data_IF_603689985014
#
_entry.id   IF_603689985014
#
_cell.length_a   1.000
_cell.length_b   1.000
_cell.length_c   1.000
_cell.angle_alpha   90.00
_cell.angle_beta   90.00
_cell.angle_gamma   90.00
#
_symmetry.space_group_name_H-M   'P 1'
#
loop_
_entity.id
_entity.type
_entity.pdbx_description
1 polymer ?
#
# COMPACT_ATOMS: atom_id res chain seq x y z
N UNK A 1 -14.34 63.98 -6.76
CA UNK A 1 -13.97 62.35 -7.43
C UNK A 1 -15.56 62.12 -7.06
N UNK A 2 -15.99 60.98 -8.14
CA UNK A 2 -16.99 61.02 -8.69
C UNK A 2 -17.50 59.81 -7.97
N UNK A 3 -18.54 59.98 -7.49
CA UNK A 3 -19.27 58.40 -6.74
C UNK A 3 -19.68 57.40 -7.56
N UNK A 4 -19.59 57.33 -8.63
CA UNK A 4 -19.19 55.98 -9.77
C UNK A 4 -18.08 55.41 -9.22
N UNK A 5 -16.76 56.25 -9.38
CA UNK A 5 -15.59 55.61 -8.87
C UNK A 5 -15.35 54.68 -8.27
N UNK A 6 -16.14 55.21 -7.03
CA UNK A 6 -16.17 54.33 -5.39
C UNK A 6 -16.80 52.94 -5.59
N UNK A 7 -17.71 53.28 -6.68
CA UNK A 7 -18.69 51.94 -6.60
C UNK A 7 -17.82 50.92 -7.36
N UNK A 8 -16.97 51.36 -8.40
CA UNK A 8 -16.57 50.23 -9.24
C UNK A 8 -15.55 49.59 -8.66
N UNK A 9 -14.49 50.47 -7.44
CA UNK A 9 -13.85 50.32 -6.82
C UNK A 9 -14.47 48.38 -5.66
N UNK A 10 -15.22 49.25 -4.81
CA UNK A 10 -16.36 48.24 -4.18
C UNK A 10 -16.51 46.90 -5.18
N UNK A 11 -16.88 46.82 -5.91
CA UNK A 11 -17.05 45.60 -6.81
C UNK A 11 -15.96 44.99 -7.21
N UNK A 12 -14.96 45.08 -7.59
CA UNK A 12 -13.32 44.97 -7.71
C UNK A 12 -13.17 44.03 -6.41
N UNK A 13 -13.31 44.07 -5.04
CA UNK A 13 -12.84 43.92 -4.08
C UNK A 13 -13.38 42.14 -3.78
N UNK A 14 -14.81 42.10 -4.52
CA UNK A 14 -15.79 40.93 -4.14
C UNK A 14 -15.52 39.72 -5.05
N UNK A 15 -14.32 39.92 -5.94
CA UNK A 15 -14.13 38.65 -6.40
C UNK A 15 -12.72 38.35 -5.67
N UNK A 16 -12.78 38.02 -4.53
CA UNK A 16 -11.66 37.63 -3.61
C UNK A 16 -11.18 35.90 -3.27
N UNK A 17 -11.14 35.84 -4.99
CA UNK A 17 -9.85 34.65 -4.46
C UNK A 17 -10.25 33.50 -3.66
N UNK A 18 -11.24 32.31 -4.07
CA UNK A 18 -11.60 31.09 -4.10
C UNK A 18 -10.65 30.08 -4.05
N UNK A 19 -9.14 30.47 -3.97
CA UNK A 19 -8.16 29.09 -4.12
C UNK A 19 -8.78 27.67 -3.40
N UNK A 20 -8.94 26.84 -4.22
CA UNK A 20 -9.15 25.98 -3.29
C UNK A 20 -7.82 25.02 -2.79
N UNK A 21 -7.53 24.80 -1.78
CA UNK A 21 -6.47 24.66 -1.38
C UNK A 21 -6.48 23.24 -1.42
N UNK A 22 -4.84 22.90 -1.50
CA UNK A 22 -5.09 20.91 -1.84
C UNK A 22 -5.09 20.64 -0.44
N UNK A 23 -4.64 21.44 0.58
CA UNK A 23 -4.55 20.65 2.05
C UNK A 23 -5.96 20.73 2.44
N UNK A 24 -6.42 19.03 2.03
CA UNK A 24 -8.12 19.20 2.67
C UNK A 24 -8.03 18.73 4.38
N UNK A 25 -9.01 18.47 5.07
CA UNK A 25 -8.86 18.05 6.46
C UNK A 25 -9.77 17.18 6.64
N UNK A 26 -9.29 16.01 7.25
CA UNK A 26 -9.95 14.73 7.36
C UNK A 26 -10.54 14.98 9.18
N UNK A 27 -11.33 14.70 9.48
CA UNK A 27 -11.65 14.05 11.19
C UNK A 27 -12.49 13.18 10.89
N UNK A 28 -12.41 11.40 10.26
CA UNK A 28 -12.81 10.26 10.88
C UNK A 28 -12.06 9.21 11.50
N UNK A 29 -12.02 8.03 11.27
CA UNK A 29 -11.19 7.06 12.14
C UNK A 29 -9.69 7.23 11.61
N UNK A 30 -8.87 7.05 12.38
CA UNK A 30 -7.62 6.80 12.22
C UNK A 30 -7.20 6.05 11.09
N UNK A 31 -5.97 6.16 10.09
CA UNK A 31 -5.73 5.02 9.19
C UNK A 31 -4.82 4.63 10.17
N UNK A 32 -4.80 3.45 10.45
CA UNK A 32 -4.10 2.55 11.19
C UNK A 32 -2.98 2.04 10.43
N UNK A 33 -3.37 1.73 8.92
CA UNK A 33 -2.36 0.50 8.68
C UNK A 33 -2.91 1.05 6.68
N UNK A 34 -1.93 0.98 6.00
CA UNK A 34 -2.08 0.82 4.33
C UNK A 34 -1.65 -0.46 3.77
N UNK A 35 -2.27 -0.91 3.16
CA UNK A 35 -2.14 -2.22 1.95
C UNK A 35 -2.14 -1.52 0.74
N UNK A 36 -1.28 -1.97 -0.18
CA UNK A 36 -0.99 -1.91 -1.09
C UNK A 36 -0.47 -3.12 -2.25
N UNK A 37 -1.73 -3.54 -3.28
CA UNK A 37 -1.26 -5.15 -3.87
C UNK A 37 -0.93 -4.42 -5.41
N UNK A 38 0.58 -4.74 -5.12
CA UNK A 38 1.03 -4.61 -6.77
C UNK A 38 -0.10 -5.04 -8.04
N UNK A 39 0.22 -6.37 -7.43
CA UNK A 39 -1.10 -7.09 -8.48
C UNK A 39 -1.85 -6.71 -9.02
N UNK A 40 -3.29 -6.56 -8.67
CA UNK A 40 -4.19 -5.83 -8.43
C UNK A 40 -4.64 -3.91 -8.75
N UNK A 41 -3.55 -3.29 -8.15
CA UNK A 41 -3.07 -2.06 -8.78
C UNK A 41 -3.77 -0.81 -7.46
N UNK A 42 -4.71 -2.09 -6.62
CA UNK A 42 -5.16 -1.33 -5.09
C UNK A 42 -4.51 -0.97 -4.09
N UNK A 43 -4.62 0.47 -3.32
CA UNK A 43 -4.24 0.81 -2.22
C UNK A 43 -5.67 0.60 -1.53
N UNK A 44 -5.13 0.23 -0.17
CA UNK A 44 -6.19 0.40 0.83
C UNK A 44 -5.71 1.14 1.65
N UNK A 45 -6.89 2.10 2.61
CA UNK A 45 -6.36 2.65 3.77
C UNK A 45 -7.38 2.01 4.77
N UNK A 46 -6.40 1.65 5.97
CA UNK A 46 -7.13 0.72 7.30
C UNK A 46 -7.82 1.12 8.12
N UNK A 47 -8.84 0.82 8.97
CA UNK A 47 -8.88 1.56 10.22
C UNK A 47 -9.38 -0.25 10.91
N UNK A 48 -8.22 -0.67 11.52
CA UNK A 48 -8.14 -2.11 11.55
C UNK A 48 -8.92 -2.95 10.37
N UNK A 49 -9.81 -3.52 10.73
CA UNK A 49 -10.44 -4.63 10.25
C UNK A 49 -11.21 -3.67 8.75
N UNK A 50 -11.89 -2.17 8.79
CA UNK A 50 -12.59 -1.66 8.07
C UNK A 50 -11.49 -0.95 7.05
N UNK A 51 -11.98 -0.85 6.03
CA UNK A 51 -11.17 -0.37 4.72
C UNK A 51 -12.04 1.57 4.80
N UNK A 52 -11.81 2.35 4.85
CA UNK A 52 -11.99 3.82 4.84
C UNK A 52 -12.22 4.22 3.77
N UNK A 53 -10.87 3.84 2.35
CA UNK A 53 -10.82 4.69 0.95
C UNK A 53 -10.27 3.33 0.33
N UNK A 54 -10.07 3.26 -1.36
CA UNK A 54 -9.56 2.31 -2.34
C UNK A 54 -9.14 3.79 -2.90
N UNK A 55 -7.99 3.02 -3.58
CA UNK A 55 -7.53 4.18 -4.66
C UNK A 55 -6.42 3.27 -5.81
N UNK A 56 -6.85 3.35 -6.94
CA UNK A 56 -6.01 2.75 -8.02
C UNK A 56 -4.30 3.37 -7.97
N UNK A 57 -3.61 2.89 -8.47
CA UNK A 57 -2.46 3.63 -8.31
C UNK A 57 -1.21 2.97 -9.49
N UNK A 58 -0.49 3.67 -10.06
CA UNK A 58 0.92 3.20 -10.96
C UNK A 58 1.95 3.50 -10.00
N UNK A 59 2.60 2.26 -10.19
CA UNK A 59 4.22 2.12 -9.64
C UNK A 59 5.38 2.72 -10.97
N UNK A 60 6.97 2.38 -10.25
CA UNK A 60 7.66 2.35 -11.24
C UNK A 60 7.50 1.33 -12.29
N UNK A 61 8.02 1.75 -13.30
CA UNK A 61 8.32 1.08 -15.07
C UNK A 61 8.93 -0.59 -14.37
N UNK A 62 9.50 -0.78 -13.99
CA UNK A 62 9.76 -2.40 -13.43
C UNK A 62 8.60 -2.86 -12.50
N UNK A 63 7.24 -3.05 -12.82
CA UNK A 63 6.42 -2.99 -11.38
C UNK A 63 6.86 -4.36 -10.44
N UNK A 64 7.33 -5.55 -10.95
CA UNK A 64 7.30 -7.30 -10.77
C UNK A 64 8.52 -7.30 -9.68
N UNK A 65 8.30 -7.43 -8.66
CA UNK A 65 9.59 -8.06 -7.82
C UNK A 65 9.74 -6.76 -7.27
N UNK A 66 10.45 -7.12 -5.73
CA UNK A 66 11.35 -5.99 -4.87
C UNK A 66 12.48 -5.59 -5.52
N UNK A 67 12.47 -4.07 -5.01
CA UNK A 67 13.82 -3.10 -5.21
C UNK A 67 14.95 -3.62 -4.56
N UNK A 68 15.60 -3.92 -5.75
CA UNK A 68 17.63 -4.40 -5.33
C UNK A 68 18.13 -3.06 -4.91
N UNK A 69 17.60 -1.91 -6.10
CA UNK A 69 18.70 -0.97 -6.80
C UNK A 69 18.68 0.15 -6.98
N UNK A 70 19.25 1.63 -6.71
CA UNK A 70 18.80 2.87 -7.69
C UNK A 70 18.66 2.80 -8.97
N UNK A 71 17.58 2.84 -9.31
CA UNK A 71 17.64 3.07 -11.00
C UNK A 71 17.09 2.02 -11.35
N UNK A 72 16.80 0.87 -11.11
CA UNK A 72 15.93 -0.83 -11.19
C UNK A 72 14.37 -0.44 -11.70
N UNK A 73 13.61 0.79 -11.16
CA UNK A 73 12.48 1.32 -12.00
C UNK A 73 11.30 0.48 -11.15
N UNK A 74 11.80 -0.31 -9.79
CA UNK A 74 11.22 -1.04 -9.47
C UNK A 74 10.50 -0.14 -8.36
N UNK A 75 9.15 -0.38 -7.67
CA UNK A 75 8.89 -0.21 -5.85
C UNK A 75 9.11 -1.58 -5.28
N UNK A 76 9.40 -1.25 -4.14
CA UNK A 76 9.87 -2.33 -2.90
C UNK A 76 8.53 -2.86 -2.42
N UNK A 77 8.87 -3.92 -2.13
CA UNK A 77 8.10 -5.39 -1.52
C UNK A 77 8.51 -5.32 -0.51
N UNK A 78 7.30 -5.60 0.78
CA UNK A 78 7.40 -5.70 1.95
C UNK A 78 6.88 -4.62 3.18
N UNK A 79 6.88 -4.96 4.72
CA UNK A 79 6.67 -3.80 5.45
C UNK A 79 7.59 -2.75 5.92
N UNK A 80 6.99 -1.06 5.78
CA UNK A 80 7.51 0.01 5.76
C UNK A 80 6.72 0.74 6.46
N UNK A 81 7.07 1.78 7.40
CA UNK A 81 6.20 3.54 7.96
C UNK A 81 6.44 4.22 7.12
N UNK A 82 5.42 5.25 7.24
CA UNK A 82 5.43 6.31 6.38
C UNK A 82 6.04 7.62 7.41
N UNK A 83 7.35 8.08 6.93
CA UNK A 83 8.08 8.78 7.95
C UNK A 83 8.84 9.97 7.40
N UNK A 84 8.07 10.57 6.45
CA UNK A 84 7.77 12.04 5.69
C UNK A 84 6.56 12.42 5.44
N UNK A 85 6.33 13.71 5.32
CA UNK A 85 5.44 14.64 4.95
C UNK A 85 5.76 15.46 3.61
N UNK A 86 5.68 15.95 2.61
CA UNK A 86 5.92 17.19 1.40
C UNK A 86 4.65 17.60 1.07
N UNK A 87 4.53 18.64 1.19
CA UNK A 87 4.03 19.98 1.35
C UNK A 87 4.02 20.20 -0.39
N UNK A 88 5.37 20.62 -0.47
CA UNK A 88 5.52 20.84 -1.21
C UNK A 88 6.52 20.08 -2.68
N UNK A 89 5.79 18.85 -2.70
CA UNK A 89 6.48 17.77 -3.42
C UNK A 89 6.47 18.42 -4.84
N UNK A 90 7.17 17.86 -6.23
CA UNK A 90 7.08 18.28 -7.98
C UNK A 90 5.77 17.46 -8.06
N UNK A 91 5.13 16.69 -7.48
CA UNK A 91 4.10 15.60 -8.10
C UNK A 91 2.79 15.93 -6.90
N UNK A 92 2.40 17.70 -7.22
CA UNK A 92 1.51 17.80 -6.31
C UNK A 92 1.73 18.60 -4.43
N UNK A 93 1.68 16.61 -4.03
CA UNK A 93 1.69 16.27 -2.68
C UNK A 93 2.40 15.18 -2.33
N UNK A 94 3.57 14.64 -1.47
CA UNK A 94 3.76 13.59 -1.06
C UNK A 94 3.60 13.21 0.10
N UNK A 95 3.57 11.94 0.55
CA UNK A 95 4.05 10.77 1.95
C UNK A 95 5.20 9.78 1.14
N UNK A 96 6.31 9.73 2.20
CA UNK A 96 7.25 9.03 2.13
C UNK A 96 7.54 7.77 3.23
N UNK A 97 8.00 7.21 2.52
CA UNK A 97 8.26 5.56 3.47
C UNK A 97 9.84 5.36 3.74
N UNK A 98 9.82 4.92 5.05
CA UNK A 98 11.12 4.38 5.66
C UNK A 98 12.15 3.59 4.58
N UNK A 99 11.98 3.50 3.10
CA UNK A 99 13.01 2.55 2.24
C UNK A 99 14.33 3.72 2.60
N UNK A 100 15.38 3.22 2.22
CA UNK A 100 15.25 1.29 2.34
C UNK A 100 15.32 1.00 4.12
N UNK A 101 14.89 -0.18 4.01
CA UNK A 101 14.98 -0.51 5.53
C UNK A 101 16.22 -1.18 6.07
N UNK A 102 16.43 -2.18 7.10
CA UNK A 102 17.24 -2.75 7.63
C UNK A 102 18.13 -3.72 6.50
N UNK A 103 16.92 -4.57 6.22
CA UNK A 103 17.08 -5.58 5.08
C UNK A 103 17.62 -5.51 4.04
N UNK A 104 16.92 -4.38 3.49
CA UNK A 104 17.19 -3.85 2.14
C UNK A 104 18.26 -3.08 1.71
N UNK A 105 19.07 -2.52 3.16
CA UNK A 105 20.75 -2.12 3.12
C UNK A 105 21.35 -2.91 3.72
N UNK A 106 20.84 -4.73 4.06
CA UNK A 106 22.12 -5.60 3.96
C UNK A 106 22.18 -5.90 2.49
N UNK A 107 20.68 -6.83 2.16
CA UNK A 107 20.78 -7.00 0.66
C UNK A 107 21.41 -6.43 -0.67
N UNK A 108 21.56 -5.05 -0.54
CA UNK A 108 22.01 -4.15 -1.50
C UNK A 108 24.01 -3.83 -0.92
N UNK A 109 23.93 -4.33 0.04
CA UNK A 109 25.39 -4.32 0.68
C UNK A 109 25.83 -5.11 0.59
N UNK A 110 25.19 -6.47 0.31
CA UNK A 110 25.71 -7.74 -0.13
C UNK A 110 25.96 -7.98 -1.46
N UNK A 111 25.03 -7.59 -2.04
CA UNK A 111 24.99 -7.41 -3.48
C UNK A 111 26.22 -6.41 -4.16
N UNK A 112 26.46 -5.28 -3.36
CA UNK A 112 27.56 -4.41 -3.71
C UNK A 112 26.76 -2.96 -4.40
N UNK A 113 25.81 -2.84 -4.29
CA UNK A 113 25.03 -1.76 -5.27
C UNK A 113 24.70 -0.76 -3.93
N UNK A 114 23.90 0.30 -4.70
CA UNK A 114 22.86 1.37 -3.66
C UNK A 114 21.56 1.09 -3.62
N UNK A 115 20.75 0.70 -2.50
CA UNK A 115 19.37 0.51 -2.52
C UNK A 115 18.65 1.50 -3.43
N UNK A 116 18.85 2.89 -3.44
CA UNK A 116 18.62 4.18 -3.34
C UNK A 116 17.86 4.46 -2.56
N UNK A 117 16.35 4.78 -2.08
CA UNK A 117 15.92 6.08 -1.29
C UNK A 117 14.66 6.50 -1.89
N UNK A 118 14.22 7.78 -1.19
CA UNK A 118 13.26 8.31 -1.63
C UNK A 118 11.96 8.02 -2.81
N UNK A 119 11.00 6.98 -1.60
CA UNK A 119 10.39 6.12 -2.40
C UNK A 119 8.83 6.80 -1.44
N UNK A 120 8.09 7.31 -2.29
CA UNK A 120 6.77 8.17 -1.91
C UNK A 120 5.24 7.46 -2.33
N UNK A 121 4.44 7.57 -1.97
CA UNK A 121 3.36 8.26 -2.63
C UNK A 121 2.83 9.72 -2.90
N UNK A 122 2.74 9.72 -4.26
CA UNK A 122 2.45 11.00 -4.55
C UNK A 122 1.31 11.46 -5.83
N UNK A 123 1.20 12.45 -5.71
CA UNK A 123 0.16 13.07 -7.35
C UNK A 123 0.37 12.34 -8.73
N UNK A 124 0.18 12.78 -9.70
CA UNK A 124 -0.12 13.01 -11.08
C UNK A 124 1.38 12.84 -11.36
N UNK A 125 1.55 12.42 -12.66
CA UNK A 125 2.44 12.68 -13.64
C UNK A 125 2.12 14.57 -14.39
N UNK A 126 3.76 15.54 -13.76
CA UNK A 126 3.60 16.56 -14.42
C UNK A 126 4.44 17.19 -15.52
N UNK A 127 5.27 16.13 -15.86
CA UNK A 127 5.93 15.91 -17.68
C UNK A 127 4.90 15.60 -18.53
N UNK A 128 4.67 15.80 -19.41
CA UNK A 128 3.90 15.68 -20.39
C UNK A 128 4.09 14.24 -21.08
N UNK A 129 5.23 13.66 -20.97
CA UNK A 129 5.44 12.51 -21.74
C UNK A 129 5.38 10.86 -20.84
N UNK A 130 5.02 11.31 -19.19
CA UNK A 130 4.44 10.44 -18.35
C UNK A 130 2.88 10.58 -18.49
N UNK A 131 2.34 11.40 -18.59
CA UNK A 131 0.44 11.85 -18.81
C UNK A 131 0.09 10.92 -19.29
N UNK A 132 -1.03 9.69 -18.24
CA UNK A 132 -1.20 8.34 -19.06
C UNK A 132 -0.77 7.17 -19.49
N UNK A 133 0.79 7.08 -18.87
CA UNK A 133 1.68 5.94 -19.43
C UNK A 133 1.22 5.58 -18.22
N UNK A 134 0.99 4.14 -18.49
CA UNK A 134 1.31 3.63 -16.88
C UNK A 134 2.51 3.21 -16.41
N UNK A 135 2.59 3.03 -14.91
CA UNK A 135 3.60 2.67 -14.12
C UNK A 135 4.81 3.27 -14.36
N UNK A 136 4.31 4.78 -14.33
CA UNK A 136 5.67 5.52 -14.93
C UNK A 136 6.72 6.62 -14.13
N UNK A 137 6.76 5.64 -12.37
CA UNK A 137 7.30 6.59 -11.95
C UNK A 137 9.11 5.30 -11.89
N UNK A 138 10.09 6.06 -10.86
CA UNK A 138 11.04 5.34 -10.91
C UNK A 138 11.21 4.52 -9.94
N UNK A 139 9.75 4.08 -9.13
CA UNK A 139 9.89 3.38 -8.09
C UNK A 139 8.73 3.50 -6.84
N UNK A 140 8.30 4.83 -6.86
CA UNK A 140 7.86 5.40 -6.32
C UNK A 140 5.30 4.72 -6.66
N UNK A 141 4.75 5.26 -5.38
CA UNK A 141 3.85 5.21 -6.08
C UNK A 141 2.66 6.11 -6.41
N UNK A 142 2.54 6.04 -7.47
CA UNK A 142 1.57 7.99 -7.94
C UNK A 142 -0.50 7.38 -8.49
N UNK A 143 -1.16 8.22 -7.55
CA UNK A 143 -2.13 8.63 -7.61
C UNK A 143 -2.90 9.51 -7.92
N UNK A 144 -4.23 9.76 -8.43
CA UNK A 144 -4.43 11.35 -9.03
C UNK A 144 -3.84 12.58 -8.26
N UNK A 145 -3.80 13.94 -8.69
CA UNK A 145 -3.45 14.50 -7.59
C UNK A 145 -4.61 14.94 -6.73
N UNK A 146 -6.08 14.19 -6.87
CA UNK A 146 -7.29 14.70 -5.62
C UNK A 146 -7.24 13.52 -4.75
N UNK A 147 -6.35 12.73 -5.43
CA UNK A 147 -6.28 11.08 -4.03
C UNK A 147 -5.06 11.32 -3.62
N UNK A 148 -4.09 12.02 -3.71
CA UNK A 148 -3.16 12.69 -2.87
C UNK A 148 -3.51 13.88 -2.07
N UNK A 149 -4.01 14.27 -2.09
CA UNK A 149 -5.09 15.28 -0.90
C UNK A 149 -5.67 14.54 0.25
N UNK A 150 -6.32 13.63 -0.28
CA UNK A 150 -7.01 12.25 0.69
C UNK A 150 -6.12 11.79 1.40
N UNK A 151 -4.85 11.22 0.67
CA UNK A 151 -3.91 10.24 1.29
C UNK A 151 -3.66 11.38 2.59
N UNK A 152 -2.69 12.28 1.81
CA UNK A 152 -2.06 13.34 2.91
C UNK A 152 -2.55 13.83 3.60
N UNK A 153 -4.52 14.08 3.83
CA UNK A 153 -5.11 14.82 4.92
C UNK A 153 -5.58 13.33 6.09
N UNK A 154 -5.44 11.78 5.51
CA UNK A 154 -5.78 11.16 6.34
C UNK A 154 -4.49 9.94 7.09
N UNK A 155 -4.02 9.89 6.44
CA UNK A 155 -2.56 9.26 6.68
C UNK A 155 -1.71 10.07 7.70
N UNK A 156 -0.89 9.66 8.73
CA UNK A 156 -0.12 10.26 9.60
C UNK A 156 1.20 9.08 9.45
N UNK A 157 2.59 10.15 10.05
CA UNK A 157 3.78 9.52 10.29
C UNK A 157 3.39 8.72 11.16
N UNK A 158 4.59 7.83 11.07
CA UNK A 158 4.35 6.08 11.94
C UNK A 158 3.12 5.20 11.43
N UNK A 159 2.44 6.05 10.52
CA UNK A 159 1.38 4.84 9.67
C UNK A 159 2.07 3.92 9.09
N UNK A 160 1.59 2.04 9.63
CA UNK A 160 2.28 0.66 8.55
C UNK A 160 2.19 1.06 7.16
N UNK A 161 2.77 0.18 6.24
CA UNK A 161 2.38 0.18 5.00
C UNK A 161 3.00 -1.12 4.72
N UNK A 162 2.17 -2.22 3.97
CA UNK A 162 2.11 -3.40 3.25
C UNK A 162 2.49 -3.30 1.72
N UNK A 163 3.51 -3.39 1.38
CA UNK A 163 3.24 -3.16 -0.37
C UNK A 163 3.93 -4.82 -0.65
N UNK A 164 2.71 -5.20 -1.25
CA UNK A 164 2.28 -7.10 -1.53
C UNK A 164 2.64 -7.47 -3.04
N UNK A 165 3.60 -8.24 -2.88
CA UNK A 165 4.18 -8.89 -4.36
C UNK A 165 3.71 -8.56 -5.15
N UNK A 166 3.51 -8.69 -5.90
CA UNK A 166 2.92 -9.40 -7.65
C UNK A 166 2.65 -10.35 -7.74
N UNK A 167 3.03 -11.31 -7.41
CA UNK A 167 2.63 -12.60 -7.32
C UNK A 167 1.78 -13.17 -5.96
N UNK A 168 1.46 -12.54 -5.45
CA UNK A 168 0.66 -13.01 -4.29
C UNK A 168 -1.01 -12.76 -4.72
N UNK A 169 -1.20 -14.26 -4.68
CA UNK A 169 -2.77 -14.99 -5.04
C UNK A 169 -3.90 -13.95 -3.97
N UNK A 170 -4.00 -12.61 -4.43
CA UNK A 170 -4.79 -12.15 -3.23
C UNK A 170 -6.31 -12.54 -4.05
N UNK A 171 -6.96 -12.98 -3.36
CA UNK A 171 -8.84 -13.37 -3.18
C UNK A 171 -9.50 -11.87 -4.00
N UNK A 172 -10.29 -12.28 -5.11
CA UNK A 172 -11.29 -11.32 -5.46
C UNK A 172 -12.05 -11.06 -4.23
N UNK A 173 -12.93 -9.91 -4.50
CA UNK A 173 -13.55 -9.02 -4.24
C UNK A 173 -13.83 -9.43 -2.45
N UNK A 174 -12.86 -8.55 -1.51
CA UNK A 174 -13.66 -8.68 0.03
C UNK A 174 -13.78 -9.20 1.08
N UNK A 175 -12.55 -10.25 0.18
CA UNK A 175 -12.72 -11.43 1.26
C UNK A 175 -11.21 -10.94 2.31
N UNK A 176 -11.80 -11.57 3.52
CA UNK A 176 -11.28 -10.78 5.34
C UNK A 176 -9.63 -10.49 4.30
N UNK A 177 -9.02 -9.58 5.02
CA UNK A 177 -7.60 -9.45 5.58
C UNK A 177 -7.72 -9.87 7.06
N UNK A 178 -7.75 -11.27 6.80
CA UNK A 178 -7.60 -11.85 8.31
C UNK A 178 -6.32 -11.67 8.98
N UNK A 179 -5.89 -10.43 9.71
CA UNK A 179 -4.49 -10.01 11.10
C UNK A 179 -4.55 -10.87 11.82
N UNK A 180 -4.06 -12.38 11.52
CA UNK A 180 -2.97 -13.16 12.52
C UNK A 180 -2.05 -14.03 12.04
N UNK A 181 -1.14 -13.81 12.33
CA UNK A 181 0.33 -14.72 12.08
C UNK A 181 0.17 -15.65 10.43
N UNK A 182 0.11 -14.67 9.59
CA UNK A 182 0.35 -15.18 8.17
C UNK A 182 1.87 -14.64 8.06
N UNK A 183 2.86 -15.24 8.36
CA UNK A 183 4.37 -15.34 7.35
C UNK A 183 3.72 -15.25 5.97
N UNK A 184 4.24 -14.51 5.25
CA UNK A 184 4.27 -14.21 4.00
C UNK A 184 4.78 -15.41 2.93
N UNK A 185 4.89 -17.03 2.76
CA UNK A 185 4.46 -17.44 2.38
C UNK A 185 4.32 -17.62 0.82
N UNK A 186 5.01 -17.49 -0.14
CA UNK A 186 5.34 -17.18 -1.60
C UNK A 186 5.25 -18.37 -2.19
N UNK A 187 3.57 -18.49 -2.39
CA UNK A 187 3.15 -19.98 -3.02
C UNK A 187 4.01 -20.53 -4.27
N UNK A 188 4.34 -21.76 -4.25
CA UNK A 188 4.94 -22.18 -5.30
C UNK A 188 4.24 -21.90 -6.78
N UNK A 189 4.43 -21.85 -8.06
CA UNK A 189 3.49 -22.32 -9.04
C UNK A 189 3.03 -23.48 -9.70
N UNK A 190 3.32 -24.13 -8.35
CA UNK A 190 2.59 -25.81 -8.35
C UNK A 190 1.36 -25.90 -8.44
N UNK A 191 0.61 -24.98 -7.26
CA UNK A 191 -0.17 -26.01 -6.44
C UNK A 191 -1.86 -24.91 -7.30
N UNK A 192 -2.68 -25.74 -7.54
CA UNK A 192 -3.99 -25.30 -7.89
C UNK A 192 -4.90 -24.63 -6.45
N UNK A 193 -6.02 -24.04 -7.24
CA UNK A 193 -7.30 -23.74 -6.34
C UNK A 193 -7.62 -24.49 -5.57
N UNK A 194 -7.48 -24.10 -4.16
CA UNK A 194 -8.40 -25.02 -3.05
C UNK A 194 -9.90 -24.75 -3.57
N UNK A 195 -11.17 -25.27 -3.83
CA UNK A 195 -12.20 -25.82 -3.54
C UNK A 195 -12.92 -24.91 -2.18
N UNK A 196 -14.08 -24.53 -2.63
CA UNK A 196 -15.32 -23.77 -1.32
C UNK A 196 -15.36 -24.95 -0.67
N UNK A 197 -15.12 -26.75 -0.71
CA UNK A 197 -15.29 -27.18 0.70
C UNK A 197 -13.82 -27.33 1.28
N UNK A 198 -12.28 -27.70 0.55
CA UNK A 198 -11.48 -27.36 1.44
C UNK A 198 -11.61 -26.28 2.14
N UNK A 199 -12.05 -24.91 1.91
CA UNK A 199 -11.78 -23.53 2.60
C UNK A 199 -13.09 -23.65 3.28
N UNK A 200 -14.09 -24.31 3.25
CA UNK A 200 -15.08 -24.80 4.80
C UNK A 200 -14.25 -25.82 5.84
N UNK A 201 -13.32 -26.66 5.56
CA UNK A 201 -13.20 -27.54 6.16
C UNK A 201 -11.99 -26.50 6.74
N UNK A 202 -10.92 -25.78 6.34
CA UNK A 202 -9.63 -24.81 7.84
C UNK A 202 -10.83 -24.18 8.36
N UNK A 203 -11.65 -23.49 7.90
CA UNK A 203 -12.59 -22.19 9.06
C UNK A 203 -13.28 -23.49 9.84
N UNK A 204 -13.63 -24.76 9.55
CA UNK A 204 -13.94 -25.34 11.14
C UNK A 204 -12.87 -26.20 11.80
N UNK A 205 -11.93 -26.42 11.06
CA UNK A 205 -10.95 -26.58 12.23
C UNK A 205 -10.49 -25.53 13.10
N UNK A 206 -10.22 -24.34 12.45
CA UNK A 206 -9.77 -23.34 13.06
C UNK A 206 -11.06 -22.77 14.44
N UNK A 207 -12.21 -23.13 13.90
CA UNK A 207 -13.55 -23.19 14.92
C UNK A 207 -13.70 -23.95 15.86
N UNK A 208 -12.37 -25.10 15.79
CA UNK A 208 -12.49 -26.25 16.54
C UNK A 208 -11.72 -26.06 18.09
N UNK A 209 -10.64 -25.56 17.30
CA UNK A 209 -9.60 -25.19 18.63
C UNK A 209 -8.26 -24.12 18.38
N UNK A 210 -9.53 -22.93 18.79
CA UNK A 210 -8.52 -21.59 18.87
C UNK A 210 -8.01 -21.27 19.95
N UNK A 211 -6.98 -21.58 20.34
CA UNK A 211 -6.04 -21.76 21.45
C UNK A 211 -4.60 -22.43 20.72
N UNK A 212 -4.42 -23.34 19.53
CA UNK A 212 -3.68 -24.04 19.14
C UNK A 212 -2.44 -23.53 17.65
N UNK A 213 -1.78 -22.30 17.26
CA UNK A 213 -1.55 -22.00 16.22
C UNK A 213 -0.35 -22.52 15.90
N UNK A 214 -0.83 -23.97 14.80
CA UNK A 214 -0.16 -24.54 14.04
C UNK A 214 -0.57 -24.72 12.68
N UNK A 215 0.47 -24.22 11.44
CA UNK A 215 0.52 -24.24 10.34
C UNK A 215 0.69 -25.74 9.50
N UNK A 216 -0.99 -26.34 9.21
CA UNK A 216 -0.50 -27.11 8.18
C UNK A 216 0.55 -26.95 6.62
N UNK A 217 1.14 -27.30 6.63
CA UNK A 217 1.56 -27.22 4.75
C UNK A 217 0.90 -28.12 4.49
N UNK A 218 0.55 -28.02 3.49
CA UNK A 218 -0.25 -29.41 2.17
C UNK A 218 1.21 -29.80 1.17
N UNK A 219 1.59 -30.71 0.97
CA UNK A 219 2.37 -30.87 -0.41
C UNK A 219 3.23 -32.23 0.50
N UNK A 220 2.29 -33.29 -0.13
CA UNK A 220 3.41 -34.51 -0.34
C UNK A 220 2.68 -35.94 0.87
N UNK A 221 1.98 -36.87 0.70
CA UNK A 221 1.59 -37.83 1.73
C UNK A 221 1.44 -37.47 3.33
N UNK A 222 0.79 -37.73 3.37
CA UNK A 222 -0.22 -37.50 5.21
C UNK A 222 0.37 -38.84 5.31
N UNK A 223 1.15 -39.57 5.81
CA UNK A 223 0.41 -40.76 6.86
C UNK A 223 -0.13 -40.65 8.31
N UNK A 224 -0.74 -41.16 8.74
CA UNK A 224 -1.90 -40.86 10.12
C UNK A 224 -0.97 -41.33 11.12
N UNK A 225 -0.14 -40.22 11.83
CA UNK A 225 0.31 -41.19 13.42
C UNK A 225 -0.76 -41.32 14.26
N UNK A 226 -1.11 -42.07 14.27
CA UNK A 226 -2.21 -42.79 15.34
C UNK A 226 -1.52 -41.98 16.63
N UNK A 227 -2.84 -42.19 18.01
CA UNK A 227 -2.35 -41.69 18.63
C UNK A 227 -1.15 -42.39 19.44
N UNK A 228 -0.22 -42.13 20.30
CA UNK A 228 0.35 -42.96 21.32
C UNK A 228 -0.21 -42.92 22.60
N UNK A 229 -0.05 -44.21 23.18
CA UNK A 229 -0.90 -44.29 24.39
C UNK A 229 0.13 -43.71 25.34
N UNK A 230 -0.55 -43.64 26.36
CA UNK A 230 0.09 -42.70 28.14
C UNK A 230 1.03 -43.52 28.58
N UNK A 231 2.51 -43.31 28.28
CA UNK A 231 3.53 -44.39 29.36
C UNK A 231 3.45 -44.23 30.83
N UNK A 232 3.26 -44.74 31.97
CA UNK A 232 3.70 -44.82 33.34
C UNK A 232 4.81 -43.74 33.66
#
# INVERSE_FOLDING_TARGET
MNRAVLLVISLAVALGLTACSKFKTYNGPEVTEIFVFKQTRKMYLMHHDTALAEFDFDLGFAPNGHKEQRGDGRTPEGTYYIDRRNPNSAYHLSVGINYPNEEDRSRAKEAGVNPGGDIFIHGGPTEAKDRGRKDWTAGCIAVTNKEIEDIYAMVREGTPIHIVPANTKVPPDGAVMLTEGVELAAVDESTDMLTLEELAAVDAAIAANPGDSQIVTIGEEVELVGEGDPVE
#
